data_IF_331413455728
#
_entry.id   IF_331413455728
#
_cell.length_a   1.000
_cell.length_b   1.000
_cell.length_c   1.000
_cell.angle_alpha   90.00
_cell.angle_beta   90.00
_cell.angle_gamma   90.00
#
_symmetry.space_group_name_H-M   'P 1'
#
loop_
_entity.id
_entity.type
_entity.pdbx_description
1 polymer ?
#
# COMPACT_ATOMS: atom_id res chain seq x y z
N UNK A 1 -4.02 13.61 12.21
CA UNK A 1 -2.70 12.31 11.80
C UNK A 1 -2.59 13.34 10.34
N UNK A 2 -1.02 13.95 10.52
CA UNK A 2 -1.14 14.18 8.58
C UNK A 2 -0.60 12.69 7.86
N UNK A 3 -0.78 13.02 6.81
CA UNK A 3 -1.03 11.46 6.01
C UNK A 3 0.60 11.54 5.32
N UNK A 4 0.32 10.38 5.10
CA UNK A 4 2.04 9.72 4.53
C UNK A 4 2.42 11.03 3.34
N UNK A 5 1.41 11.44 2.75
CA UNK A 5 1.74 12.10 1.56
C UNK A 5 2.97 13.45 2.09
N UNK A 6 1.82 13.82 2.99
CA UNK A 6 2.17 15.48 3.57
C UNK A 6 3.86 15.29 4.07
N UNK A 7 3.94 14.19 4.65
CA UNK A 7 5.39 13.40 5.59
C UNK A 7 6.28 13.06 4.36
N UNK A 8 5.99 12.48 3.60
CA UNK A 8 6.47 12.06 2.03
C UNK A 8 7.45 13.81 1.17
N UNK A 9 6.23 15.02 1.60
CA UNK A 9 6.48 15.94 1.14
C UNK A 9 7.41 17.02 1.64
N UNK A 10 7.04 16.65 3.31
CA UNK A 10 8.18 17.61 3.91
C UNK A 10 9.69 17.19 4.24
N UNK A 11 9.62 15.56 3.64
CA UNK A 11 11.52 15.21 3.82
C UNK A 11 11.38 15.77 1.94
N UNK A 12 10.85 15.43 1.13
CA UNK A 12 11.22 15.87 -0.64
C UNK A 12 11.22 17.35 -0.39
N UNK A 13 10.81 18.41 0.44
CA UNK A 13 11.34 20.05 0.73
C UNK A 13 12.60 19.90 1.15
N UNK A 14 13.20 19.22 2.12
CA UNK A 14 14.76 19.27 2.06
C UNK A 14 16.02 18.66 1.11
N UNK A 15 15.16 17.99 -0.01
CA UNK A 15 15.91 17.10 -0.69
C UNK A 15 15.87 17.72 -2.23
N UNK A 16 16.10 19.38 -2.49
CA UNK A 16 16.00 20.26 -3.71
C UNK A 16 17.18 19.76 -4.53
N UNK A 17 17.51 18.59 -4.82
CA UNK A 17 18.31 18.28 -5.71
C UNK A 17 18.23 17.37 -6.91
N UNK A 18 16.27 17.66 -6.95
CA UNK A 18 15.72 17.21 -7.93
C UNK A 18 14.62 18.13 -8.72
N UNK A 19 14.64 18.51 -9.73
CA UNK A 19 13.84 19.43 -10.20
C UNK A 19 12.08 19.02 -9.92
N UNK A 20 11.26 20.07 -10.27
CA UNK A 20 10.17 19.93 -10.41
C UNK A 20 9.74 18.94 -11.30
N UNK A 21 8.91 17.78 -11.04
CA UNK A 21 8.21 16.98 -11.37
C UNK A 21 7.40 17.55 -13.15
N UNK A 22 7.70 16.66 -14.13
CA UNK A 22 6.73 16.60 -15.24
C UNK A 22 5.59 16.55 -14.82
N UNK A 23 4.41 17.39 -15.56
CA UNK A 23 3.10 16.83 -15.19
C UNK A 23 3.08 15.26 -15.92
N UNK A 24 3.98 14.44 -16.90
CA UNK A 24 4.12 12.84 -16.97
C UNK A 24 3.98 12.36 -15.95
N UNK A 25 4.91 12.94 -15.48
CA UNK A 25 5.91 11.92 -13.90
C UNK A 25 4.76 12.25 -12.69
N UNK A 26 4.31 13.75 -12.61
CA UNK A 26 2.81 13.37 -12.09
C UNK A 26 1.73 13.22 -12.27
N UNK A 27 1.26 12.63 -13.62
CA UNK A 27 0.02 11.87 -13.90
C UNK A 27 0.55 10.42 -13.54
N UNK A 28 1.91 9.75 -13.92
CA UNK A 28 2.17 8.55 -13.39
C UNK A 28 2.09 8.07 -12.18
N UNK A 29 2.93 8.61 -11.30
CA UNK A 29 2.58 8.70 -9.39
C UNK A 29 1.42 8.76 -9.36
N UNK A 30 0.23 9.43 -9.66
CA UNK A 30 -1.41 9.31 -9.68
C UNK A 30 -1.94 8.12 -9.99
N UNK A 31 -1.04 7.51 -11.22
CA UNK A 31 -2.12 6.59 -11.85
C UNK A 31 -1.37 5.43 -10.69
N UNK A 32 -0.31 5.37 -10.46
CA UNK A 32 0.38 4.19 -9.47
C UNK A 32 -0.41 4.26 -8.56
N UNK A 33 -0.85 5.45 -7.38
CA UNK A 33 -1.46 5.66 -6.20
C UNK A 33 -2.72 4.65 -6.53
N UNK A 34 -3.55 5.29 -7.80
CA UNK A 34 -4.74 4.56 -7.69
C UNK A 34 -4.75 3.40 -8.06
N UNK A 35 -4.04 2.72 -8.72
CA UNK A 35 -3.47 1.29 -8.69
C UNK A 35 -3.24 0.48 -7.71
N UNK A 36 -2.49 1.00 -7.44
CA UNK A 36 -2.03 0.42 -5.63
C UNK A 36 -3.10 0.42 -4.54
N UNK A 37 -3.34 1.43 -4.78
CA UNK A 37 -5.01 1.92 -3.89
C UNK A 37 -6.12 0.45 -4.05
N UNK A 38 -6.15 0.27 -5.61
CA UNK A 38 -7.23 -0.56 -5.52
C UNK A 38 -7.20 -1.81 -5.34
N UNK A 39 -5.70 -2.55 -5.93
CA UNK A 39 -4.78 -3.46 -5.32
C UNK A 39 -4.81 -4.09 -3.93
N UNK A 40 -4.50 -3.20 -2.69
CA UNK A 40 -4.93 -3.35 -1.37
C UNK A 40 -6.13 -3.54 -1.13
N UNK A 41 -7.31 -2.53 -1.62
CA UNK A 41 -8.24 -2.70 -0.94
C UNK A 41 -9.29 -4.11 -1.40
N UNK A 42 -8.90 -4.36 -2.74
CA UNK A 42 -9.03 -5.91 -3.45
C UNK A 42 -8.40 -7.02 -1.83
N UNK A 43 -7.30 -6.81 -1.70
CA UNK A 43 -6.83 -8.07 -0.51
C UNK A 43 -7.43 -7.88 0.43
N UNK A 44 -7.83 -6.32 0.90
CA UNK A 44 -8.73 -6.08 2.21
C UNK A 44 -9.65 -7.18 2.11
N UNK A 45 -10.72 -6.89 1.21
CA UNK A 45 -11.96 -7.16 0.42
C UNK A 45 -11.71 -8.51 0.88
N UNK A 46 -11.05 -9.42 -0.05
CA UNK A 46 -10.81 -11.27 0.27
C UNK A 46 -10.66 -11.51 2.08
N UNK A 47 -9.69 -10.75 2.16
CA UNK A 47 -9.38 -11.49 3.69
C UNK A 47 -10.80 -10.85 4.43
N UNK A 48 -11.11 -10.17 4.84
CA UNK A 48 -12.49 -9.60 5.17
C UNK A 48 -13.57 -11.11 5.14
N UNK A 49 -13.75 -11.15 3.58
CA UNK A 49 -14.79 -12.17 3.39
C UNK A 49 -14.47 -13.49 3.74
N UNK A 50 -13.02 -13.89 3.64
CA UNK A 50 -12.71 -15.43 4.37
C UNK A 50 -12.65 -15.11 5.78
N UNK A 51 -12.27 -13.99 6.60
CA UNK A 51 -12.78 -13.75 7.92
C UNK A 51 -14.10 -14.18 8.23
N UNK A 52 -15.26 -13.65 7.31
CA UNK A 52 -16.46 -13.59 7.60
C UNK A 52 -16.99 -15.32 7.26
N UNK A 53 -16.47 -16.21 6.39
CA UNK A 53 -17.04 -17.34 6.29
C UNK A 53 -16.30 -18.13 7.78
N UNK A 54 -15.09 -18.17 7.65
CA UNK A 54 -14.41 -18.71 9.15
C UNK A 54 -15.24 -18.71 10.38
N UNK A 55 -15.69 -17.62 10.35
CA UNK A 55 -16.59 -17.20 11.14
C UNK A 55 -18.26 -18.25 11.80
N UNK A 56 -18.21 -18.66 10.77
CA UNK A 56 -19.44 -20.08 10.48
C UNK A 56 -19.22 -21.28 10.94
N UNK A 57 -17.92 -21.17 10.35
CA UNK A 57 -16.79 -22.34 10.62
C UNK A 57 -16.20 -23.42 11.77
N UNK A 58 -15.72 -22.06 11.99
CA UNK A 58 -14.32 -22.28 13.48
C UNK A 58 -15.04 -21.37 14.56
N UNK A 59 -14.91 -21.63 16.00
CA UNK A 59 -15.21 -21.07 17.17
C UNK A 59 -13.66 -21.33 18.01
N UNK A 60 -14.33 -20.28 19.05
CA UNK A 60 -13.20 -19.84 20.22
C UNK A 60 -11.47 -19.96 19.75
N UNK A 61 -10.84 -20.34 20.33
CA UNK A 61 -9.36 -20.46 19.94
C UNK A 61 -9.33 -20.64 18.68
N UNK A 62 -9.52 -21.62 17.71
CA UNK A 62 -9.21 -22.16 16.25
C UNK A 62 -9.19 -20.77 16.05
N UNK A 63 -10.52 -20.33 15.58
CA UNK A 63 -11.34 -19.44 14.96
C UNK A 63 -10.27 -17.55 15.31
N UNK A 64 -9.85 -17.72 16.44
CA UNK A 64 -8.86 -16.51 16.81
C UNK A 64 -7.85 -16.54 16.08
N UNK A 65 -6.66 -17.88 16.02
CA UNK A 65 -5.67 -17.65 15.36
C UNK A 65 -6.06 -17.76 14.13
N UNK A 66 -6.98 -18.34 13.54
CA UNK A 66 -6.80 -18.35 12.12
C UNK A 66 -6.94 -17.26 11.89
N UNK A 67 -7.98 -16.47 12.57
CA UNK A 67 -8.11 -14.78 12.25
C UNK A 67 -7.28 -13.81 12.39
N UNK A 68 -6.00 -14.16 13.21
CA UNK A 68 -4.83 -13.26 13.59
C UNK A 68 -3.91 -13.65 12.32
N UNK A 69 -3.73 -15.15 12.19
CA UNK A 69 -3.12 -15.44 10.89
C UNK A 69 -3.45 -14.98 8.96
N UNK A 70 -4.43 -14.66 9.20
CA UNK A 70 -5.01 -13.92 8.04
C UNK A 70 -4.93 -12.42 8.15
N UNK A 71 -4.81 -11.76 8.91
CA UNK A 71 -4.76 -10.41 9.25
C UNK A 71 -3.27 -10.46 9.47
N UNK A 72 -2.24 -10.80 9.94
CA UNK A 72 -0.46 -11.07 9.57
C UNK A 72 -0.45 -11.21 8.02
N UNK A 73 -1.10 -11.99 7.33
CA UNK A 73 -0.97 -11.70 5.72
C UNK A 73 -1.71 -10.89 5.62
N UNK A 74 -2.32 -10.12 5.72
CA UNK A 74 -2.84 -8.62 4.96
C UNK A 74 -2.04 -7.88 5.35
N UNK A 75 -1.33 -7.37 6.85
CA UNK A 75 -0.39 -6.96 7.34
C UNK A 75 1.03 -6.80 6.28
N UNK A 76 1.54 -7.94 5.59
CA UNK A 76 2.67 -8.39 4.98
C UNK A 76 2.37 -8.22 3.26
N UNK A 77 1.38 -8.50 3.09
CA UNK A 77 1.06 -7.53 1.57
C UNK A 77 0.53 -6.34 1.00
N UNK A 78 -0.27 -5.99 2.15
CA UNK A 78 0.12 -4.38 2.19
C UNK A 78 1.50 -4.12 2.45
N UNK A 79 2.27 -4.12 3.21
CA UNK A 79 3.97 -3.65 3.05
C UNK A 79 4.68 -4.10 1.68
N UNK A 80 4.52 -5.17 1.09
CA UNK A 80 4.97 -5.46 -0.27
C UNK A 80 4.26 -4.88 -0.99
N UNK A 81 3.12 -4.64 -1.65
CA UNK A 81 1.86 -3.63 -2.52
C UNK A 81 3.11 -2.35 -2.46
N UNK A 82 2.77 -1.67 -1.00
CA UNK A 82 3.52 -0.15 -0.53
C UNK A 82 5.21 -0.16 -0.85
N UNK A 83 5.78 -1.26 -0.58
CA UNK A 83 7.17 -1.12 -0.91
C UNK A 83 7.63 -1.13 -2.66
N UNK A 84 6.67 -1.81 -3.50
CA UNK A 84 6.53 -1.89 -5.18
C UNK A 84 6.28 -1.02 -5.40
N UNK A 85 5.28 -0.33 -4.87
CA UNK A 85 4.42 1.12 -5.05
C UNK A 85 5.61 2.31 -5.08
N UNK A 86 6.53 2.05 -4.04
CA UNK A 86 7.10 3.07 -3.73
C UNK A 86 8.53 3.17 -4.95
N UNK A 87 9.12 1.68 -4.93
CA UNK A 87 9.89 1.53 -5.91
C UNK A 87 9.49 2.12 -7.73
N UNK A 88 8.31 1.51 -7.29
CA UNK A 88 7.91 2.49 -9.06
C UNK A 88 7.77 3.70 -8.92
N UNK A 89 7.29 4.54 -8.29
CA UNK A 89 7.14 5.79 -7.65
C UNK A 89 8.81 6.25 -7.61
N UNK A 90 9.52 5.91 -7.63
CA UNK A 90 11.03 5.90 -7.32
C UNK A 90 11.44 6.31 -8.96
N UNK A 91 11.67 5.07 -9.98
CA UNK A 91 11.94 4.78 -11.21
C UNK A 91 11.22 5.83 -11.99
N UNK A 92 9.82 6.21 -11.53
CA UNK A 92 8.98 7.51 -12.34
C UNK A 92 9.55 8.89 -12.03
N UNK A 93 10.25 8.96 -11.06
CA UNK A 93 10.88 10.46 -10.57
C UNK A 93 12.03 10.56 -10.85
N UNK A 94 13.18 9.61 -10.92
CA UNK A 94 14.58 9.33 -11.31
C UNK A 94 14.54 7.84 -12.33
N UNK A 95 14.42 8.34 -13.65
CA UNK A 95 13.97 7.08 -14.39
C UNK A 95 15.76 6.61 -15.18
N UNK A 96 17.09 7.90 -14.54
CA UNK A 96 18.14 7.61 -14.76
C UNK A 96 19.03 6.87 -13.72
N UNK A 97 18.39 6.33 -12.42
CA UNK A 97 18.98 4.96 -11.75
C UNK A 97 19.10 3.78 -11.62
#
# INVERSE_FOLDING_TARGET
>A
MKSALEIAMEKTAGAQQGGKLTDEQRKGIADLEKEYQAKIAEQEIMIESKIKALAVQAQGHEFQQQVHALREQLVQERERLEAEKNAKIQAVRDPSA
#
